data_IF_609171612361
#
_entry.id   IF_609171612361
#
_cell.length_a   1.000
_cell.length_b   1.000
_cell.length_c   1.000
_cell.angle_alpha   90.00
_cell.angle_beta   90.00
_cell.angle_gamma   90.00
#
_symmetry.space_group_name_H-M   'P 1'
#
loop_
_entity.id
_entity.type
_entity.pdbx_description
1 polymer ?
#
# COMPACT_ATOMS: atom_id res chain seq x y z
N UNK A 1 12.82 -29.88 -7.71
CA UNK A 1 12.15 -28.57 -7.09
C UNK A 1 12.66 -27.09 -7.70
N UNK A 2 14.02 -26.97 -7.57
CA UNK A 2 14.80 -25.75 -8.46
C UNK A 2 14.08 -25.47 -9.65
N UNK A 3 13.73 -26.05 -10.70
CA UNK A 3 13.26 -26.00 -11.60
C UNK A 3 11.42 -25.54 -11.76
N UNK A 4 11.09 -25.84 -10.67
CA UNK A 4 9.50 -25.04 -9.94
C UNK A 4 9.95 -23.55 -9.34
N UNK A 5 10.92 -23.86 -8.59
CA UNK A 5 10.80 -22.48 -7.80
C UNK A 5 11.58 -21.23 -8.98
N UNK A 6 12.16 -21.75 -10.10
CA UNK A 6 13.06 -20.92 -11.24
C UNK A 6 11.64 -20.42 -11.78
N UNK A 7 10.69 -21.18 -11.75
CA UNK A 7 9.86 -20.89 -12.80
C UNK A 7 8.50 -19.79 -12.38
N UNK A 8 8.53 -20.21 -10.87
CA UNK A 8 7.93 -19.14 -9.78
C UNK A 8 8.35 -18.13 -9.39
N UNK A 9 9.84 -18.08 -9.69
CA UNK A 9 10.49 -16.63 -8.83
C UNK A 9 10.53 -15.75 -10.54
N UNK A 10 10.36 -16.34 -11.43
CA UNK A 10 10.25 -15.72 -12.78
C UNK A 10 8.90 -15.31 -12.98
N UNK A 11 8.03 -15.81 -12.44
CA UNK A 11 6.64 -14.75 -12.61
C UNK A 11 6.26 -14.16 -11.43
N UNK A 12 6.66 -14.07 -10.17
CA UNK A 12 6.53 -13.58 -9.36
C UNK A 12 7.52 -12.28 -9.05
N UNK A 13 8.52 -11.59 -9.29
CA UNK A 13 10.13 -11.21 -8.86
C UNK A 13 9.16 -9.94 -9.12
N UNK A 14 8.39 -9.80 -10.22
CA UNK A 14 8.21 -8.21 -10.57
C UNK A 14 7.41 -7.73 -9.29
N UNK A 15 5.85 -8.48 -8.99
CA UNK A 15 5.13 -8.10 -7.91
C UNK A 15 5.28 -7.81 -6.34
N UNK A 16 6.77 -8.96 -6.31
CA UNK A 16 7.50 -8.92 -5.46
C UNK A 16 8.55 -7.43 -4.88
N UNK A 17 8.49 -6.72 -6.06
CA UNK A 17 9.88 -5.74 -6.32
C UNK A 17 8.45 -4.38 -5.19
N UNK A 18 7.58 -4.27 -5.63
CA UNK A 18 6.96 -3.01 -5.48
C UNK A 18 7.19 -2.79 -4.15
N UNK A 19 6.22 -3.64 -3.11
CA UNK A 19 6.16 -3.83 -1.94
C UNK A 19 7.58 -3.26 -0.81
N UNK A 20 8.52 -3.95 -1.66
CA UNK A 20 9.83 -3.38 -1.10
C UNK A 20 10.49 -2.47 -1.42
N UNK A 21 10.27 -2.10 -2.66
CA UNK A 21 10.58 -0.37 -2.58
C UNK A 21 9.64 0.79 -2.15
N UNK A 22 8.05 0.02 -1.93
CA UNK A 22 7.22 0.85 -0.83
C UNK A 22 7.88 1.09 0.26
N UNK A 23 8.36 0.13 1.10
CA UNK A 23 9.63 -0.03 2.02
C UNK A 23 10.76 1.24 2.27
N UNK A 24 10.20 2.05 3.16
CA UNK A 24 11.26 3.09 3.47
C UNK A 24 12.63 3.06 3.69
N UNK A 25 12.54 1.61 4.06
CA UNK A 25 14.39 0.70 4.74
C UNK A 25 14.99 0.25 3.40
N UNK A 26 14.21 0.25 2.18
CA UNK A 26 15.10 -0.91 1.35
C UNK A 26 15.13 -0.01 0.02
N UNK A 27 13.76 0.55 -0.61
CA UNK A 27 14.06 1.18 -2.03
C UNK A 27 14.60 0.68 -3.40
N UNK A 28 14.88 1.41 -4.07
CA UNK A 28 15.54 1.07 -5.02
C UNK A 28 17.01 -0.08 -5.03
N UNK A 29 17.84 0.95 -4.04
CA UNK A 29 19.18 0.35 -4.01
C UNK A 29 19.40 -1.32 -3.77
N UNK A 30 18.08 -1.57 -2.66
CA UNK A 30 17.96 -2.94 -2.40
C UNK A 30 17.37 -3.96 -3.24
N UNK A 31 16.64 -3.46 -4.22
CA UNK A 31 16.08 -4.47 -5.45
C UNK A 31 17.64 -4.22 -6.75
N UNK A 32 17.97 -3.45 -6.47
CA UNK A 32 19.10 -3.60 -7.31
C UNK A 32 20.24 -4.37 -7.03
N UNK A 33 20.74 -4.02 -5.49
CA UNK A 33 21.28 -5.31 -4.91
C UNK A 33 21.23 -7.23 -4.86
N UNK A 34 19.84 -7.58 -4.74
CA UNK A 34 19.13 -8.62 -5.02
C UNK A 34 18.87 -8.97 -6.39
N UNK A 35 18.74 -8.26 -7.63
CA UNK A 35 18.19 -8.21 -8.51
C UNK A 35 19.74 -8.73 -9.63
N UNK A 36 21.04 -7.87 -8.72
CA UNK A 36 22.48 -7.97 -9.01
C UNK A 36 22.70 -9.54 -8.79
N UNK A 37 22.40 -10.14 -7.47
CA UNK A 37 22.48 -11.67 -7.43
C UNK A 37 21.74 -12.86 -8.08
N UNK A 38 20.91 -12.40 -8.60
CA UNK A 38 19.48 -13.14 -9.13
C UNK A 38 20.15 -13.37 -10.80
N UNK A 39 19.82 -11.99 -11.00
CA UNK A 39 19.95 -12.00 -12.99
C UNK A 39 21.61 -12.41 -13.20
N UNK A 40 22.74 -11.48 -12.49
CA UNK A 40 23.76 -11.47 -13.18
C UNK A 40 23.78 -10.14 -14.07
N UNK A 41 24.13 -10.35 -15.21
CA UNK A 41 24.20 -9.22 -16.13
C UNK A 41 23.28 -8.87 -16.85
N UNK A 42 21.96 -9.39 -16.62
CA UNK A 42 20.77 -9.48 -17.43
C UNK A 42 20.09 -8.32 -16.35
N UNK A 43 20.67 -7.44 -15.37
CA UNK A 43 19.92 -6.91 -13.64
C UNK A 43 19.92 -5.42 -14.44
N UNK A 44 20.05 -4.90 -15.86
CA UNK A 44 19.44 -3.62 -16.04
C UNK A 44 18.41 -3.88 -16.97
N UNK A 45 18.01 -4.80 -17.15
CA UNK A 45 16.76 -4.52 -17.69
C UNK A 45 15.29 -4.99 -17.02
N UNK A 46 16.10 -6.25 -15.91
CA UNK A 46 14.96 -6.32 -15.09
C UNK A 46 14.34 -4.94 -14.06
N UNK A 47 15.63 -4.27 -13.95
CA UNK A 47 15.60 -2.76 -13.26
C UNK A 47 15.16 -1.92 -13.68
N UNK A 48 14.89 -1.71 -15.48
CA UNK A 48 14.04 -1.08 -15.75
C UNK A 48 12.96 -1.54 -16.10
N UNK A 49 12.18 -2.47 -16.16
CA UNK A 49 11.28 -2.90 -15.95
C UNK A 49 10.45 -3.17 -14.85
N UNK A 50 11.19 -3.25 -13.41
CA UNK A 50 10.68 -2.47 -11.98
C UNK A 50 10.18 -1.36 -11.84
N UNK A 51 11.22 -0.33 -12.56
CA UNK A 51 11.23 1.20 -13.03
C UNK A 51 10.05 1.31 -13.48
N UNK A 52 9.49 0.97 -14.85
CA UNK A 52 8.18 1.31 -15.72
C UNK A 52 7.26 0.73 -14.94
N UNK A 53 6.77 -0.43 -14.25
CA UNK A 53 6.05 -0.98 -13.73
C UNK A 53 5.47 -0.32 -12.41
N UNK A 54 6.90 0.39 -11.56
CA UNK A 54 6.14 1.09 -10.80
C UNK A 54 5.60 2.80 -11.14
N UNK A 55 6.62 3.33 -12.58
CA UNK A 55 6.64 4.52 -12.93
C UNK A 55 4.83 4.56 -13.47
N UNK A 56 4.14 3.41 -14.10
CA UNK A 56 2.78 3.27 -14.51
C UNK A 56 1.77 3.26 -13.27
N UNK A 57 2.26 2.46 -12.45
CA UNK A 57 1.12 2.28 -10.70
C UNK A 57 1.13 3.68 -10.55
N UNK A 58 2.05 4.80 -10.46
CA UNK A 58 2.00 6.21 -9.68
C UNK A 58 1.08 6.84 -10.76
N UNK A 59 1.98 6.79 -12.02
CA UNK A 59 0.41 7.36 -13.23
C UNK A 59 -0.76 6.99 -12.75
N UNK A 60 -1.13 5.89 -12.83
CA UNK A 60 -2.93 5.52 -13.04
C UNK A 60 -3.69 5.96 -11.68
N UNK A 61 -2.75 5.64 -10.24
CA UNK A 61 -3.25 6.23 -9.30
C UNK A 61 -3.05 7.92 -8.93
N UNK A 62 -2.30 8.50 -10.02
CA UNK A 62 -2.43 10.22 -10.06
C UNK A 62 -3.43 10.65 -10.72
N UNK A 63 -4.23 9.68 -12.27
CA UNK A 63 -4.88 10.16 -13.26
C UNK A 63 -6.47 9.97 -12.23
N UNK A 64 -6.38 8.84 -10.97
CA UNK A 64 -7.80 8.36 -10.55
C UNK A 64 -7.90 9.42 -9.26
N UNK A 65 -6.72 10.12 -8.57
CA UNK A 65 -6.83 11.12 -7.69
C UNK A 65 -7.13 11.79 -8.35
N UNK A 66 -7.07 12.83 -9.53
CA UNK A 66 -7.55 13.85 -10.48
C UNK A 66 -8.91 13.82 -10.72
N UNK A 67 -9.36 12.61 -11.20
CA UNK A 67 -10.76 12.65 -11.52
C UNK A 67 -11.30 12.90 -10.22
N UNK A 68 -11.06 11.62 -9.23
CA UNK A 68 -12.20 11.94 -7.67
C UNK A 68 -11.98 13.56 -7.58
N UNK A 69 -11.26 14.33 -7.54
CA UNK A 69 -11.20 15.92 -7.04
C UNK A 69 -12.05 16.34 -8.13
N UNK A 70 -12.03 16.09 -9.64
CA UNK A 70 -13.44 16.69 -10.64
C UNK A 70 -14.41 16.62 -10.18
N UNK A 71 -14.99 14.91 -9.71
CA UNK A 71 -16.11 14.25 -9.46
C UNK A 71 -16.32 15.00 -8.47
N UNK A 72 -15.52 15.29 -6.97
CA UNK A 72 -16.15 15.73 -5.45
C UNK A 72 -16.52 17.22 -5.80
N UNK A 73 -16.59 17.99 -6.98
CA UNK A 73 -16.59 19.01 -6.97
C UNK A 73 -18.31 18.99 -6.93
N UNK A 74 -19.34 19.50 -5.87
CA UNK A 74 -20.40 20.08 -5.56
C UNK A 74 -21.25 20.75 -6.59
N UNK A 75 -21.81 19.87 -7.50
CA UNK A 75 -23.22 20.98 -8.06
C UNK A 75 -24.04 21.06 -6.99
N UNK A 76 -23.88 21.36 -6.38
CA UNK A 76 -25.03 22.13 -4.77
C UNK A 76 -25.00 23.35 -5.25
N UNK A 77 -26.21 24.29 -6.01
CA UNK A 77 -26.50 24.98 -5.78
C UNK A 77 -27.14 25.49 -4.04
N UNK A 78 -25.65 26.08 -3.02
CA UNK A 78 -26.06 26.72 -2.05
C UNK A 78 -26.08 28.23 -2.21
N UNK A 79 -27.26 28.85 -2.27
CA UNK A 79 -27.03 30.37 -2.28
C UNK A 79 -26.41 30.22 -0.68
N UNK A 80 -25.38 30.88 -0.14
CA UNK A 80 -24.81 31.15 0.76
C UNK A 80 -23.22 32.41 0.01
N UNK A 81 -23.62 34.10 0.24
CA UNK A 81 -23.06 35.19 -0.43
C UNK A 81 -21.86 34.82 1.03
N UNK A 82 -20.40 34.40 0.27
CA UNK A 82 -19.21 34.58 0.32
C UNK A 82 -19.00 34.74 -0.52
N UNK A 83 -18.58 35.96 -0.64
CA UNK A 83 -18.06 36.85 -1.91
C UNK A 83 -16.52 36.18 -2.04
N UNK A 84 -15.61 35.05 -2.59
CA UNK A 84 -14.69 34.49 -3.35
C UNK A 84 -13.77 35.02 -4.43
N UNK A 85 -15.02 36.10 -4.98
CA UNK A 85 -14.71 37.06 -6.15
C UNK A 85 -13.28 37.69 -6.09
N UNK A 86 -12.76 37.66 -5.24
CA UNK A 86 -11.60 38.72 -4.86
C UNK A 86 -10.64 38.03 -3.75
N UNK A 87 -10.73 36.87 -3.82
CA UNK A 87 -9.12 36.00 -3.25
C UNK A 87 -8.41 36.65 -4.01
N UNK A 88 -7.20 37.70 -3.99
CA UNK A 88 -5.96 37.97 -4.99
C UNK A 88 -5.16 36.85 -4.86
N UNK A 89 -5.34 36.07 -4.43
CA UNK A 89 -4.10 34.47 -4.18
C UNK A 89 -4.82 33.39 -4.83
N UNK A 90 -5.86 33.54 -5.44
CA UNK A 90 -6.78 32.33 -6.06
C UNK A 90 -5.61 31.61 -7.26
N UNK A 91 -5.48 32.42 -7.67
CA UNK A 91 -4.29 32.31 -9.36
C UNK A 91 -2.76 31.88 -8.69
N UNK A 92 -2.10 32.51 -7.30
CA UNK A 92 -1.31 32.03 -6.57
C UNK A 92 -1.53 30.43 -5.89
N UNK A 93 -2.60 30.15 -5.29
CA UNK A 93 -2.38 28.54 -5.20
C UNK A 93 -2.72 27.59 -6.35
N UNK A 94 -3.87 27.82 -7.16
CA UNK A 94 -3.37 27.43 -8.75
C UNK A 94 -2.05 27.09 -9.62
N UNK A 95 -1.38 28.23 -9.03
CA UNK A 95 0.10 28.64 -9.44
C UNK A 95 1.31 27.27 -8.97
N UNK A 96 0.80 27.48 -7.36
CA UNK A 96 1.07 26.79 -6.35
C UNK A 96 0.97 24.97 -6.30
N UNK A 97 -0.39 24.93 -6.54
CA UNK A 97 -0.96 23.20 -7.19
C UNK A 97 0.23 23.06 -8.59
N UNK A 98 -0.13 23.50 -10.06
CA UNK A 98 0.97 23.25 -11.04
C UNK A 98 2.40 23.44 -10.68
N UNK A 99 2.69 23.90 -9.88
CA UNK A 99 4.58 24.17 -9.27
C UNK A 99 4.82 22.80 -8.63
N UNK A 100 3.50 22.58 -7.86
CA UNK A 100 4.01 21.28 -7.16
C UNK A 100 3.94 19.87 -8.06
N UNK A 101 2.90 20.18 -8.76
CA UNK A 101 2.74 19.16 -9.63
C UNK A 101 4.10 19.09 -10.45
N UNK A 102 4.97 20.18 -11.36
CA UNK A 102 6.30 19.88 -11.87
C UNK A 102 7.80 20.18 -11.06
N UNK A 103 7.53 20.67 -9.99
CA UNK A 103 8.36 20.34 -8.97
C UNK A 103 8.31 18.71 -8.87
N UNK A 104 9.22 17.90 -9.50
CA UNK A 104 9.54 16.31 -8.85
C UNK A 104 8.02 15.16 -8.82
N UNK A 105 7.99 14.57 -9.72
CA UNK A 105 6.91 13.53 -9.40
C UNK A 105 7.06 13.09 -7.97
N UNK A 106 6.45 12.94 -6.85
CA UNK A 106 6.31 12.43 -5.52
C UNK A 106 7.14 11.43 -5.50
N UNK A 107 6.92 10.41 -6.42
CA UNK A 107 8.03 9.26 -6.61
C UNK A 107 9.27 9.52 -6.61
N UNK A 108 9.82 10.61 -7.68
CA UNK A 108 10.85 10.94 -7.56
C UNK A 108 11.74 11.38 -6.22
N UNK A 109 10.75 12.16 -5.42
CA UNK A 109 11.55 12.97 -4.21
C UNK A 109 11.30 11.88 -3.06
N UNK A 110 10.74 10.83 -3.09
CA UNK A 110 10.63 9.46 -2.33
C UNK A 110 11.87 8.94 -2.39
N UNK A 111 12.17 8.42 -3.73
CA UNK A 111 13.04 7.69 -4.47
C UNK A 111 14.72 8.33 -3.58
N UNK A 112 14.76 9.48 -3.78
CA UNK A 112 16.06 10.11 -3.42
C UNK A 112 15.97 10.53 -2.19
N UNK A 113 14.92 10.15 -1.41
CA UNK A 113 15.09 10.06 0.30
C UNK A 113 15.92 9.25 0.88
N UNK A 114 16.64 9.35 1.89
CA UNK A 114 17.49 8.60 2.76
C UNK A 114 16.81 7.18 3.11
N UNK A 115 17.41 6.17 3.19
CA UNK A 115 16.55 5.12 3.52
C UNK A 115 16.63 4.59 5.12
N UNK A 116 15.75 4.63 5.65
CA UNK A 116 15.38 4.52 7.43
C UNK A 116 15.99 3.55 7.84
N UNK A 117 16.45 3.51 9.30
CA UNK A 117 17.48 2.54 9.77
C UNK A 117 16.55 1.42 10.16
N UNK A 118 17.08 0.20 10.07
CA UNK A 118 16.35 -0.99 10.27
C UNK A 118 16.10 -1.29 11.98
N UNK A 119 14.80 -0.65 12.23
CA UNK A 119 14.50 -1.39 14.11
C UNK A 119 13.34 -2.48 14.00
N UNK A 120 13.72 -3.29 14.83
CA UNK A 120 12.67 -4.44 15.08
C UNK A 120 11.24 -4.02 15.01
N UNK A 121 10.87 -3.09 15.72
CA UNK A 121 9.55 -3.05 15.63
C UNK A 121 8.79 -1.91 14.69
N UNK A 122 9.48 -1.60 13.68
CA UNK A 122 9.10 -0.65 12.43
C UNK A 122 7.78 -1.43 11.90
N UNK A 123 6.67 -0.21 11.93
CA UNK A 123 5.38 -0.62 11.64
C UNK A 123 5.29 0.53 10.29
N UNK A 124 5.42 -0.36 9.08
CA UNK A 124 5.35 -0.10 7.49
C UNK A 124 3.92 1.17 7.59
N UNK A 125 3.18 0.37 8.12
CA UNK A 125 1.45 1.01 7.72
C UNK A 125 1.31 2.34 8.11
N UNK A 126 1.84 2.02 9.61
CA UNK A 126 1.93 3.58 10.43
C UNK A 126 2.61 4.50 9.63
N UNK A 127 4.33 3.93 9.00
CA UNK A 127 4.50 5.27 8.49
C UNK A 127 3.96 5.68 7.72
N UNK A 128 3.74 5.00 6.35
CA UNK A 128 2.67 5.61 5.49
C UNK A 128 1.59 6.43 5.73
N UNK A 129 0.66 6.09 6.71
CA UNK A 129 -0.28 7.10 7.32
C UNK A 129 0.38 8.35 7.66
N UNK A 130 1.51 8.57 8.56
CA UNK A 130 1.95 9.39 9.10
C UNK A 130 2.54 10.25 7.89
N UNK A 131 2.99 9.90 6.79
CA UNK A 131 3.54 10.39 5.19
C UNK A 131 2.73 10.61 4.69
N UNK A 132 1.45 10.44 5.02
CA UNK A 132 0.66 10.68 3.69
C UNK A 132 0.35 11.89 3.23
N UNK A 133 0.14 12.80 4.19
CA UNK A 133 0.47 14.75 3.86
C UNK A 133 1.46 14.62 2.78
N UNK A 134 2.53 14.19 2.88
CA UNK A 134 3.41 14.33 2.45
C UNK A 134 3.76 13.56 0.50
N UNK A 135 3.05 12.54 0.78
CA UNK A 135 3.16 11.49 -0.01
C UNK A 135 1.60 10.73 -0.39
N UNK A 136 0.78 11.76 -0.93
CA UNK A 136 -0.85 11.28 -0.93
C UNK A 136 -1.01 10.39 -2.07
N UNK A 137 -0.68 10.50 -3.08
CA UNK A 137 -0.44 9.56 -4.18
C UNK A 137 0.41 7.95 -3.74
N UNK A 138 1.45 7.83 -2.91
CA UNK A 138 2.58 6.77 -2.76
C UNK A 138 1.66 6.21 -1.93
N UNK A 139 1.21 7.38 -0.76
CA UNK A 139 0.30 6.34 0.29
C UNK A 139 -1.01 5.22 0.30
N UNK A 140 -1.33 6.04 -0.86
CA UNK A 140 -2.69 4.57 -1.09
C UNK A 140 -2.24 3.78 -2.07
N UNK A 141 -1.08 3.63 -2.80
CA UNK A 141 -0.42 3.05 -3.49
C UNK A 141 -0.28 2.01 -2.33
N UNK A 142 0.63 2.31 -1.58
CA UNK A 142 1.32 1.89 -0.50
C UNK A 142 0.32 0.53 0.34
N UNK A 143 -0.92 1.62 0.96
CA UNK A 143 -1.82 0.56 1.40
C UNK A 143 -2.70 -0.07 0.51
N UNK A 144 -3.06 -0.19 -0.42
CA UNK A 144 -3.15 -1.38 -1.53
C UNK A 144 -2.33 -2.29 -1.63
N UNK A 145 -0.71 -2.14 -2.15
CA UNK A 145 -0.10 -3.03 -1.82
C UNK A 145 0.49 -3.88 -1.01
N UNK A 146 0.53 -3.22 0.11
CA UNK A 146 1.40 -3.94 1.37
C UNK A 146 -0.02 -4.31 2.27
N UNK A 147 -1.24 -4.47 1.88
CA UNK A 147 -2.40 -4.96 2.34
C UNK A 147 -2.79 -6.70 2.10
N UNK A 148 -2.03 -6.85 0.70
CA UNK A 148 -1.83 -7.74 0.08
C UNK A 148 -0.75 -9.24 0.89
N UNK A 149 -1.19 -10.16 1.08
CA UNK A 149 -0.88 -10.78 1.74
C UNK A 149 -0.17 -11.78 0.91
N UNK A 150 1.77 -11.63 1.60
CA UNK A 150 2.35 -12.57 0.17
C UNK A 150 2.54 -13.63 0.50
N UNK A 151 1.42 -14.44 1.10
CA UNK A 151 1.19 -16.06 1.33
C UNK A 151 0.39 -16.73 1.31
N UNK A 152 0.38 -17.75 0.45
CA UNK A 152 -1.34 -18.87 0.53
C UNK A 152 -1.37 -19.21 1.97
N UNK A 153 -0.31 -18.80 3.79
CA UNK A 153 -0.69 -19.61 4.62
C UNK A 153 -1.72 -18.77 5.33
N UNK A 154 -2.42 -18.02 4.83
CA UNK A 154 -3.29 -17.49 5.49
C UNK A 154 -4.56 -18.01 4.76
N UNK A 155 -4.55 -18.29 3.71
CA UNK A 155 -5.78 -18.92 3.04
C UNK A 155 -6.15 -20.85 3.80
N UNK A 156 -4.72 -21.10 4.03
CA UNK A 156 -4.44 -22.81 4.15
C UNK A 156 -5.06 -22.53 5.98
N UNK A 157 -4.43 -21.27 6.37
CA UNK A 157 -5.57 -21.45 7.93
C UNK A 157 -6.33 -21.03 8.19
N UNK A 158 -7.09 -20.60 7.27
CA UNK A 158 -8.23 -20.18 7.06
C UNK A 158 -9.12 -21.34 6.50
N UNK A 159 -8.92 -22.12 6.09
CA UNK A 159 -9.34 -23.81 5.16
C UNK A 159 -9.04 -24.32 6.75
N UNK A 160 -8.27 -24.77 7.58
CA UNK A 160 -7.89 -25.43 8.57
C UNK A 160 -8.50 -24.98 9.91
N UNK A 161 -8.96 -23.60 10.08
CA UNK A 161 -10.22 -23.02 10.94
C UNK A 161 -11.76 -23.32 10.29
N UNK A 162 -12.00 -23.25 9.35
CA UNK A 162 -13.27 -23.64 8.32
C UNK A 162 -13.23 -25.22 8.99
N UNK A 163 -11.90 -26.40 8.44
CA UNK A 163 -11.87 -27.87 8.71
C UNK A 163 -12.58 -27.76 10.59
N UNK A 164 -12.18 -26.92 11.26
CA UNK A 164 -12.59 -27.18 12.67
C UNK A 164 -13.98 -26.69 12.80
N UNK A 165 -14.77 -25.84 12.19
CA UNK A 165 -15.54 -25.18 11.82
C UNK A 165 -16.98 -26.04 11.60
N UNK A 166 -16.87 -26.43 10.85
CA UNK A 166 -17.18 -27.58 9.96
C UNK A 166 -16.98 -28.92 9.80
N UNK A 167 -17.14 -29.61 11.04
CA UNK A 167 -17.06 -30.86 11.50
C UNK A 167 -18.39 -32.04 10.82
N UNK A 168 -17.96 -33.46 10.78
CA UNK A 168 -18.98 -34.25 9.75
C UNK A 168 -20.04 -34.17 10.44
N UNK A 169 -20.29 -34.15 11.83
CA UNK A 169 -21.40 -33.57 12.92
C UNK A 169 -22.13 -32.05 12.62
N UNK A 170 -21.61 -31.33 11.95
CA UNK A 170 -22.28 -30.03 11.72
C UNK A 170 -21.80 -29.55 9.99
N UNK A 171 -22.01 -30.24 9.20
CA UNK A 171 -22.13 -30.31 7.98
C UNK A 171 -23.25 -29.94 6.94
N UNK A 172 -24.01 -29.33 7.82
CA UNK A 172 -25.99 -28.86 7.82
C UNK A 172 -25.94 -27.31 7.87
N UNK A 173 -24.21 -26.65 7.74
CA UNK A 173 -24.38 -25.03 7.92
C UNK A 173 -24.40 -24.84 6.43
N UNK A 174 -25.09 -23.37 5.71
CA UNK A 174 -25.07 -23.19 4.25
C UNK A 174 -23.64 -22.01 4.38
N UNK A 175 -23.62 -21.55 3.25
CA UNK A 175 -22.17 -20.85 2.99
C UNK A 175 -22.00 -19.49 3.85
N UNK A 176 -23.44 -18.82 3.92
CA UNK A 176 -23.20 -17.19 4.33
C UNK A 176 -23.05 -17.64 5.95
N UNK A 177 -23.48 -18.35 6.47
CA UNK A 177 -23.83 -19.02 8.00
C UNK A 177 -21.88 -19.15 8.47
N UNK A 178 -21.28 -20.29 7.64
CA UNK A 178 -20.05 -20.77 7.74
C UNK A 178 -18.72 -19.04 8.06
N UNK A 179 -19.04 -18.27 6.72
CA UNK A 179 -18.65 -17.24 6.53
C UNK A 179 -18.53 -16.16 7.61
N UNK A 180 -20.05 -16.08 8.10
CA UNK A 180 -19.95 -15.25 9.31
C UNK A 180 -19.47 -15.75 10.61
N UNK A 181 -19.24 -17.09 10.48
CA UNK A 181 -18.67 -17.41 11.95
C UNK A 181 -17.03 -17.03 11.90
N UNK A 182 -16.83 -17.66 10.47
CA UNK A 182 -15.43 -16.97 10.36
C UNK A 182 -14.82 -15.77 10.61
N UNK A 183 -15.87 -14.96 9.72
CA UNK A 183 -15.52 -13.33 10.28
C UNK A 183 -15.59 -13.05 11.45
N UNK A 184 -16.75 -13.67 12.27
CA UNK A 184 -16.79 -13.13 13.93
C UNK A 184 -15.73 -13.69 14.81
N UNK A 185 -15.48 -14.48 14.76
CA UNK A 185 -14.16 -15.33 15.22
C UNK A 185 -13.07 -14.04 15.03
N UNK A 186 -12.46 -13.92 13.81
CA UNK A 186 -11.23 -13.13 13.67
C UNK A 186 -11.76 -11.69 13.80
N UNK A 187 -12.63 -11.44 14.32
CA UNK A 187 -13.27 -9.76 14.88
C UNK A 187 -12.61 -10.16 16.17
N UNK A 188 -13.19 -10.99 17.09
CA UNK A 188 -13.25 -11.47 18.05
C UNK A 188 -11.04 -11.70 18.61
N UNK A 189 -10.67 -11.98 18.03
CA UNK A 189 -9.23 -12.26 18.04
C UNK A 189 -8.32 -10.81 17.80
N UNK A 190 -8.89 -10.27 16.67
CA UNK A 190 -8.49 -8.48 16.26
C UNK A 190 -8.70 -7.93 17.74
N UNK A 191 -9.66 -7.88 18.41
CA UNK A 191 -10.28 -7.15 19.57
C UNK A 191 -9.71 -7.42 20.44
N UNK A 192 -9.14 -8.73 21.10
CA UNK A 192 -8.42 -9.07 22.39
C UNK A 192 -6.63 -8.67 21.91
N UNK A 193 -6.32 -8.93 21.03
CA UNK A 193 -4.95 -8.52 20.32
C UNK A 193 -5.04 -6.63 20.76
N UNK A 194 -5.69 -5.72 20.59
CA UNK A 194 -5.96 -4.48 21.07
C UNK A 194 -5.93 -4.89 22.21
N UNK A 195 -6.92 -5.39 23.12
CA UNK A 195 -7.06 -5.26 24.40
C UNK A 195 -5.73 -5.22 25.41
N UNK A 196 -4.62 -6.35 24.97
CA UNK A 196 -3.60 -6.67 25.94
C UNK A 196 -2.24 -6.06 25.49
N UNK A 197 -2.38 -4.58 24.59
CA UNK A 197 -1.13 -3.72 24.38
C UNK A 197 -1.24 -3.39 25.71
N UNK A 198 -0.26 -3.08 26.48
CA UNK A 198 -0.02 -2.09 27.61
C UNK A 198 0.45 -0.85 27.11
N UNK A 199 -0.66 0.09 27.46
CA UNK A 199 -0.48 1.44 27.29
C UNK A 199 0.34 1.93 27.66
N UNK A 200 1.85 2.27 26.64
CA UNK A 200 3.22 3.27 26.99
C UNK A 200 2.81 3.99 27.15
N UNK A 201 2.70 4.96 28.08
CA UNK A 201 2.28 5.80 28.73
C UNK A 201 2.97 7.06 28.24
N UNK A 202 2.23 8.38 27.72
CA UNK A 202 2.91 9.33 27.78
C UNK A 202 4.15 9.98 28.42
N UNK A 203 4.81 9.99 27.66
CA UNK A 203 6.36 11.06 28.13
C UNK A 203 6.00 11.71 26.55
N UNK A 204 6.18 13.35 26.70
CA UNK A 204 6.51 14.20 27.26
C UNK A 204 4.77 14.81 27.09
#
# INVERSE_FOLDING_TARGET
MQKKFDKYWMESYLPNCIPVILGPRFKLCFIEFRLKQAFGPDVERHLLTVKEVLDNLFEEYSSQMTDALDESAPRQKFDEVVNEENDPLADWDQHLNKKQRQTASELAGYLEEDTFTRTEDFNILQWWHLHSSKYPILSCIACDVLVVQASVVSSESAFNTGKRLISDYRSRLCSETVEALICLQDWFRCNDKHANTPDQGHYY
#
